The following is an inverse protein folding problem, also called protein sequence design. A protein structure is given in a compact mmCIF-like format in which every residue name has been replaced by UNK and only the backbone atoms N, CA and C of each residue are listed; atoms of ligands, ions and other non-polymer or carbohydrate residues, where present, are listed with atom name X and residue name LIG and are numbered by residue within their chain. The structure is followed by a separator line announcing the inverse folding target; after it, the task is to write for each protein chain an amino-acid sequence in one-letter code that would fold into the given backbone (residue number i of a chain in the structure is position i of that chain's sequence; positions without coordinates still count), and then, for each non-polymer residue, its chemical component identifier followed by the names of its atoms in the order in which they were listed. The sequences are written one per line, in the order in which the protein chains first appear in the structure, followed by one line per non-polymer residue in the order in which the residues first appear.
data_IF_052058783487
#
_entry.id   IF_052058783487
#
_cell.length_a   1.000
_cell.length_b   1.000
_cell.length_c   1.000
_cell.angle_alpha   90.00
_cell.angle_beta   90.00
_cell.angle_gamma   90.00
#
_symmetry.space_group_name_H-M   'P 1'
#
loop_
_entity.id
_entity.type
_entity.pdbx_description
1 polymer ?
#
# COMPACT_ATOMS: atom_id res chain seq x y z
N UNK A 1 -3.55 12.64 -30.58
CA UNK A 1 -3.25 12.35 -28.98
C UNK A 1 -5.02 11.87 -28.75
N UNK A 2 -5.25 11.05 -28.35
CA UNK A 2 -6.40 11.20 -27.78
C UNK A 2 -6.52 11.45 -26.40
N UNK A 3 -7.77 11.77 -25.82
CA UNK A 3 -8.11 12.75 -24.48
C UNK A 3 -7.65 11.65 -23.37
N UNK A 4 -7.94 10.54 -23.81
CA UNK A 4 -6.62 9.61 -22.60
C UNK A 4 -5.14 9.61 -22.58
N UNK A 5 -4.98 9.62 -23.57
CA UNK A 5 -3.45 9.91 -23.83
C UNK A 5 -2.78 11.16 -22.96
N UNK A 6 -3.38 12.56 -23.15
CA UNK A 6 -3.13 13.45 -22.38
C UNK A 6 -3.44 13.24 -21.40
N UNK A 7 -4.67 12.64 -20.71
CA UNK A 7 -4.75 12.77 -19.00
C UNK A 7 -3.59 11.49 -18.47
N UNK A 8 -2.84 10.54 -19.48
CA UNK A 8 -1.87 9.90 -18.89
C UNK A 8 -0.46 10.58 -18.59
N UNK A 9 -0.71 11.74 -19.94
CA UNK A 9 0.59 12.68 -20.14
C UNK A 9 0.80 13.35 -18.86
N UNK A 10 -0.41 14.17 -18.59
CA UNK A 10 -0.46 14.82 -17.22
C UNK A 10 -0.14 14.03 -15.72
N UNK A 11 -0.93 13.20 -15.88
CA UNK A 11 -0.74 12.05 -14.45
C UNK A 11 0.73 12.01 -14.78
N UNK A 12 1.45 11.91 -15.39
CA UNK A 12 3.14 11.62 -15.48
C UNK A 12 3.72 12.97 -15.09
N UNK A 13 3.46 14.18 -15.44
CA UNK A 13 4.11 15.70 -15.51
C UNK A 13 3.92 16.00 -13.69
N UNK A 14 2.58 15.56 -13.25
CA UNK A 14 2.40 15.21 -12.01
C UNK A 14 3.39 14.37 -11.11
N UNK A 15 4.12 13.44 -11.35
CA UNK A 15 4.80 12.62 -11.31
C UNK A 15 4.49 11.39 -10.82
N UNK A 16 3.85 10.77 -11.27
CA UNK A 16 3.49 8.95 -11.29
C UNK A 16 3.64 8.36 -12.22
N UNK A 17 4.26 7.26 -11.85
CA UNK A 17 5.31 6.71 -12.03
C UNK A 17 4.14 5.58 -13.73
N UNK A 18 3.11 5.59 -13.37
CA UNK A 18 2.53 5.19 -14.36
C UNK A 18 0.58 5.26 -14.00
N UNK A 19 -0.01 5.27 -15.02
CA UNK A 19 -1.29 5.95 -15.38
C UNK A 19 -1.90 5.34 -16.48
N UNK A 20 -3.32 4.31 -15.68
CA UNK A 20 -3.92 3.74 -17.06
C UNK A 20 -5.33 3.99 -16.57
N UNK A 21 -6.25 3.72 -17.65
CA UNK A 21 -7.63 3.62 -17.26
C UNK A 21 -8.45 2.71 -17.96
N UNK A 22 -9.53 2.11 -17.05
CA UNK A 22 -10.88 1.06 -17.31
C UNK A 22 -11.64 1.51 -17.00
N UNK A 23 -12.90 0.78 -18.07
CA UNK A 23 -13.89 1.05 -17.13
C UNK A 23 -14.59 0.94 -16.08
N UNK A 24 -15.78 1.83 -15.67
CA UNK A 24 -15.85 1.34 -14.32
C UNK A 24 -17.19 0.15 -14.85
N UNK A 25 -17.01 -1.08 -13.76
CA UNK A 25 -17.67 -1.86 -14.19
C UNK A 25 -17.98 -2.25 -12.22
N UNK A 26 -18.28 -3.72 -12.51
CA UNK A 26 -18.55 -4.43 -11.13
C UNK A 26 -17.07 -5.62 -11.34
N UNK A 27 -16.41 -5.32 -10.46
CA UNK A 27 -15.30 -6.22 -10.05
C UNK A 27 -15.15 -7.50 -10.52
N UNK A 28 -16.14 -8.08 -10.39
CA UNK A 28 -16.79 -9.97 -10.19
C UNK A 28 -15.66 -10.87 -9.29
N UNK A 29 -15.06 -9.44 -8.25
CA UNK A 29 -14.46 -10.00 -6.59
C UNK A 29 -15.22 -10.69 -5.72
N UNK A 30 -16.17 -10.76 -5.85
CA UNK A 30 -17.48 -11.15 -4.85
C UNK A 30 -17.12 -12.47 -4.19
N UNK A 31 -17.13 -13.42 -4.75
CA UNK A 31 -17.07 -14.58 -4.00
C UNK A 31 -15.60 -14.86 -3.59
N UNK A 32 -14.77 -13.83 -3.64
CA UNK A 32 -13.15 -14.53 -3.44
C UNK A 32 -13.46 -13.55 -1.82
N UNK A 33 -13.90 -12.10 -2.50
CA UNK A 33 -13.67 -11.19 -1.41
C UNK A 33 -14.40 -11.84 0.05
N UNK A 34 -16.12 -12.13 -0.26
CA UNK A 34 -16.68 -12.83 0.73
C UNK A 34 -16.26 -14.43 1.81
N UNK A 35 -15.77 -15.19 0.95
CA UNK A 35 -14.60 -15.84 1.41
C UNK A 35 -13.71 -15.59 2.18
N UNK A 36 -12.95 -14.25 2.38
CA UNK A 36 -11.76 -14.22 2.59
C UNK A 36 -12.20 -13.74 4.26
N UNK A 37 -13.50 -12.69 4.06
CA UNK A 37 -14.22 -11.90 5.03
C UNK A 37 -14.82 -13.27 6.08
N UNK A 38 -15.25 -14.79 5.44
CA UNK A 38 -15.93 -15.72 6.23
C UNK A 38 -14.91 -16.34 7.13
N UNK A 39 -13.38 -16.53 6.59
CA UNK A 39 -12.48 -16.66 7.19
C UNK A 39 -11.71 -15.94 8.30
N UNK A 40 -12.52 -14.90 8.51
CA UNK A 40 -12.05 -14.05 9.09
C UNK A 40 -10.76 -13.40 8.87
N UNK A 41 -10.26 -13.53 8.01
CA UNK A 41 -8.72 -13.44 7.54
C UNK A 41 -8.74 -11.64 6.94
N UNK A 42 -9.48 -11.09 7.36
CA UNK A 42 -9.48 -9.13 7.50
C UNK A 42 -9.03 -9.09 8.75
N UNK A 43 -9.26 -10.06 9.79
CA UNK A 43 -8.91 -9.44 11.43
C UNK A 43 -9.58 -8.74 11.98
N UNK A 44 -9.23 -7.93 12.73
CA UNK A 44 -9.60 -6.49 13.22
C UNK A 44 -10.36 -5.56 12.26
N UNK A 45 -9.79 -5.48 11.28
CA UNK A 45 -10.12 -4.71 10.36
C UNK A 45 -11.70 -4.49 9.90
N UNK A 46 -12.65 -4.05 11.07
CA UNK A 46 -13.69 -3.93 10.79
C UNK A 46 -14.43 -3.05 9.37
N UNK A 47 -13.82 -2.33 9.02
CA UNK A 47 -13.70 -1.17 7.82
C UNK A 47 -13.86 -1.95 6.64
N UNK A 48 -13.35 -3.46 6.13
CA UNK A 48 -13.09 -4.05 4.77
C UNK A 48 -14.90 -4.90 5.01
N UNK A 49 -15.69 -4.72 6.16
CA UNK A 49 -17.16 -5.87 6.52
C UNK A 49 -17.88 -4.75 6.16
N UNK A 50 -17.88 -3.27 5.90
CA UNK A 50 -18.42 -2.24 5.59
C UNK A 50 -18.60 -1.85 4.54
N UNK A 51 -19.74 -1.00 3.52
CA UNK A 51 -20.08 -0.50 2.06
C UNK A 51 -19.12 -1.68 1.01
N UNK A 52 -19.82 -3.34 1.26
CA UNK A 52 -19.34 -4.03 0.15
C UNK A 52 -19.40 -3.83 -0.83
N UNK A 53 -20.70 -3.13 -1.31
CA UNK A 53 -21.51 -3.23 -2.28
C UNK A 53 -20.36 -1.99 -3.47
N UNK A 54 -19.89 -0.88 -2.61
CA UNK A 54 -19.33 -0.02 -2.81
C UNK A 54 -17.78 -0.45 -3.76
N UNK A 55 -17.26 -1.73 -2.40
CA UNK A 55 -15.72 -2.07 -2.59
C UNK A 55 -15.75 -2.74 -4.11
N UNK A 56 -17.16 -3.66 -4.40
CA UNK A 56 -17.08 -4.58 -5.46
C UNK A 56 -17.47 -4.02 -6.65
N UNK A 57 -18.03 -2.84 -6.46
CA UNK A 57 -18.81 -1.39 -7.57
C UNK A 57 -18.21 -0.18 -7.47
N UNK A 58 -17.29 0.36 -8.15
CA UNK A 58 -16.87 1.82 -7.88
C UNK A 58 -17.96 2.77 -8.11
N UNK A 59 -19.32 2.10 -9.50
CA UNK A 59 -19.85 2.96 -10.11
C UNK A 59 -21.01 3.26 -8.90
N UNK A 60 -21.10 3.18 -7.51
CA UNK A 60 -21.80 3.42 -6.61
C UNK A 60 -20.92 4.58 -5.99
N UNK A 61 -19.51 4.88 -6.27
CA UNK A 61 -18.98 5.92 -5.68
C UNK A 61 -19.26 7.29 -6.53
N UNK A 62 -19.73 7.26 -7.18
CA UNK A 62 -19.95 8.67 -8.34
C UNK A 62 -20.81 7.69 -9.56
N UNK A 63 -21.97 8.89 -9.24
CA UNK A 63 -22.68 8.36 -10.26
C UNK A 63 -22.52 9.15 -11.85
N UNK A 64 -23.15 8.25 -12.76
CA UNK A 64 -23.21 7.92 -13.92
C UNK A 64 -21.33 7.38 -14.15
N UNK A 65 -20.69 6.83 -13.55
CA UNK A 65 -19.35 6.21 -13.57
C UNK A 65 -18.95 5.97 -14.53
N UNK A 66 -18.13 5.89 -15.54
CA UNK A 66 -18.30 5.21 -16.81
C UNK A 66 -16.37 4.89 -16.56
N UNK A 67 -15.11 5.59 -16.51
CA UNK A 67 -13.93 5.37 -16.25
C UNK A 67 -13.27 5.39 -14.83
N UNK A 68 -12.20 4.17 -14.55
CA UNK A 68 -11.65 4.32 -13.48
C UNK A 68 -10.31 4.58 -14.41
N UNK A 69 -9.54 5.68 -13.54
CA UNK A 69 -8.13 6.06 -13.90
C UNK A 69 -7.34 6.08 -12.43
N UNK A 70 -6.22 4.73 -12.95
CA UNK A 70 -5.13 4.22 -12.13
C UNK A 70 -4.07 4.45 -11.63
N UNK A 71 -3.87 5.23 -11.07
CA UNK A 71 -2.66 5.89 -11.00
C UNK A 71 -1.59 5.07 -10.03
N UNK A 72 -0.09 4.98 -10.34
CA UNK A 72 0.96 4.53 -8.92
C UNK A 72 1.92 5.44 -8.98
N UNK A 73 2.12 5.81 -8.12
CA UNK A 73 3.23 6.69 -7.19
C UNK A 73 4.61 5.91 -6.47
N UNK A 74 5.82 5.57 -7.04
CA UNK A 74 6.80 5.16 -6.31
C UNK A 74 7.44 6.09 -4.90
N UNK A 75 7.57 4.77 -4.06
CA UNK A 75 8.13 5.01 -2.79
C UNK A 75 9.07 4.40 -2.39
N UNK A 76 10.24 4.35 -3.27
CA UNK A 76 11.32 2.56 -3.17
C UNK A 76 12.13 3.88 -2.50
N UNK A 77 12.83 3.86 -0.89
CA UNK A 77 13.40 4.94 -0.93
C UNK A 77 15.11 4.91 -1.38
N UNK A 78 15.37 6.05 -1.72
CA UNK A 78 16.90 6.42 -2.03
C UNK A 78 18.02 6.43 -0.58
N UNK A 79 17.58 6.51 0.29
CA UNK A 79 18.34 6.65 1.72
C UNK A 79 17.55 5.27 2.70
N UNK A 80 18.22 4.41 3.13
CA UNK A 80 18.21 3.47 4.56
C UNK A 80 18.54 3.46 5.31
N UNK A 81 17.71 2.70 6.81
CA UNK A 81 18.29 3.14 7.50
C UNK A 81 19.48 1.84 8.07
N UNK A 82 20.11 2.15 8.88
CA UNK A 82 21.18 0.99 9.66
C UNK A 82 20.25 -0.51 9.47
N UNK A 83 20.65 -1.57 9.32
CA UNK A 83 20.81 -2.86 9.61
C UNK A 83 20.13 -2.97 11.12
N UNK A 84 20.73 -2.91 11.68
CA UNK A 84 20.60 -3.23 12.97
C UNK A 84 19.35 -2.26 13.56
N UNK A 85 19.16 -1.35 13.00
CA UNK A 85 17.77 -0.60 13.64
C UNK A 85 16.61 -1.32 13.62
N UNK A 86 15.30 -1.02 14.48
CA UNK A 86 14.37 -1.47 14.28
C UNK A 86 13.74 -0.80 13.21
N UNK A 87 13.30 -2.07 12.06
CA UNK A 87 12.60 -1.78 10.61
C UNK A 87 11.42 -1.01 10.65
N UNK A 88 11.52 0.03 9.61
CA UNK A 88 10.01 0.52 9.37
C UNK A 88 9.95 0.07 8.15
N UNK A 89 8.76 -0.05 7.59
CA UNK A 89 7.96 -0.18 5.99
C UNK A 89 8.65 1.03 5.47
N UNK A 90 9.22 0.65 4.11
CA UNK A 90 9.42 1.52 3.14
C UNK A 90 8.38 2.42 3.00
N UNK A 91 7.47 2.27 2.95
CA UNK A 91 6.05 2.85 2.38
C UNK A 91 5.84 3.99 3.54
N UNK A 92 6.13 4.06 4.89
CA UNK A 92 6.56 4.72 6.01
C UNK A 92 7.24 6.06 6.14
N UNK A 93 8.36 5.82 4.99
CA UNK A 93 9.37 6.61 5.07
C UNK A 93 8.71 8.24 4.25
N UNK A 94 9.02 9.24 5.22
CA UNK A 94 8.63 10.98 5.03
C UNK A 94 7.14 11.12 5.05
N UNK A 95 6.82 12.15 4.53
CA UNK A 95 5.07 12.24 4.43
C UNK A 95 3.96 11.22 3.93
N UNK A 96 2.92 11.15 5.01
CA UNK A 96 1.63 10.27 4.52
C UNK A 96 1.18 10.87 3.65
N UNK A 97 1.37 9.02 2.29
CA UNK A 97 1.15 9.21 0.89
C UNK A 97 -0.18 9.31 0.78
N UNK A 98 -1.49 9.35 1.65
CA UNK A 98 -2.69 9.58 1.37
C UNK A 98 -3.10 11.11 1.06
N UNK A 99 -2.25 12.03 2.16
CA UNK A 99 -2.22 13.76 1.16
C UNK A 99 -1.67 13.81 0.35
N UNK A 100 -0.05 13.30 -0.33
CA UNK A 100 0.63 13.39 -1.11
C UNK A 100 0.04 12.94 -2.74
N UNK A 101 -0.41 11.97 -2.56
CA UNK A 101 -1.54 10.77 -3.73
C UNK A 101 -2.82 11.80 -3.91
N UNK A 102 -3.50 12.08 -2.84
CA UNK A 102 -5.03 12.69 -3.09
C UNK A 102 -4.93 14.09 -4.02
N UNK A 103 -3.54 15.23 -3.28
CA UNK A 103 -3.08 16.13 -4.03
C UNK A 103 -3.04 16.61 -5.41
N UNK A 104 -2.54 15.43 -6.01
CA UNK A 104 -1.42 15.19 -6.95
C UNK A 104 -3.20 14.37 -8.33
N UNK A 105 -4.04 13.81 -7.32
CA UNK A 105 -5.16 13.79 -7.95
C UNK A 105 -6.09 14.34 -7.80
N UNK A 106 -6.06 15.52 -7.30
CA UNK A 106 -7.05 16.45 -7.44
C UNK A 106 -6.61 17.44 -8.77
N UNK A 107 -5.41 17.51 -8.78
CA UNK A 107 -4.87 18.44 -9.95
C UNK A 107 -5.19 17.54 -11.54
N UNK A 108 -5.25 16.28 -11.27
CA UNK A 108 -5.41 15.71 -12.14
C UNK A 108 -7.10 15.52 -12.55
N UNK A 109 -7.89 15.72 -11.20
CA UNK A 109 -9.23 15.78 -11.78
C UNK A 109 -9.63 17.44 -12.19
N UNK A 110 -8.97 18.19 -11.99
CA UNK A 110 -8.67 19.63 -11.87
C UNK A 110 -8.31 20.09 -13.77
N UNK A 111 -7.73 19.14 -13.75
CA UNK A 111 -6.93 18.97 -15.52
C UNK A 111 -8.18 18.26 -16.42
N UNK A 112 -8.58 17.53 -16.25
CA UNK A 112 -9.70 17.17 -16.88
C UNK A 112 -11.04 18.12 -16.82
N UNK A 113 -11.51 18.37 -15.81
CA UNK A 113 -12.85 19.13 -15.82
C UNK A 113 -12.17 20.51 -16.63
N UNK A 114 -10.90 20.88 -16.48
CA UNK A 114 -10.68 21.87 -17.59
C UNK A 114 -11.15 22.11 -19.00
N UNK A 115 -10.40 20.79 -19.38
CA UNK A 115 -10.53 20.10 -20.90
C UNK A 115 -11.90 19.62 -21.61
N UNK A 116 -13.10 19.48 -20.27
CA UNK A 116 -14.13 18.74 -20.42
C UNK A 116 -15.10 19.09 -19.50
N UNK A 117 -15.90 20.38 -19.54
CA UNK A 117 -16.43 20.63 -18.55
C UNK A 117 -17.66 20.47 -18.29
N UNK A 118 -18.41 19.91 -16.84
CA UNK A 118 -18.94 19.26 -16.77
C UNK A 118 -19.02 17.84 -16.29
N UNK A 119 -17.87 17.39 -16.05
CA UNK A 119 -17.10 16.13 -15.80
C UNK A 119 -17.30 15.92 -14.09
N UNK A 120 -17.98 15.08 -14.05
CA UNK A 120 -18.06 14.92 -12.12
C UNK A 120 -17.06 13.71 -12.35
N UNK A 121 -16.07 13.42 -10.62
CA UNK A 121 -15.49 12.47 -10.42
C UNK A 121 -15.23 12.79 -8.93
N UNK A 122 -14.89 11.84 -8.64
CA UNK A 122 -14.14 11.48 -7.14
C UNK A 122 -12.65 10.99 -7.11
N UNK A 123 -12.04 10.92 -5.86
CA UNK A 123 -10.79 10.33 -6.11
C UNK A 123 -10.37 9.71 -4.89
N UNK A 124 -9.18 8.70 -5.00
CA UNK A 124 -9.22 7.98 -3.49
C UNK A 124 -7.96 7.21 -3.44
N UNK A 125 -7.77 7.09 -2.42
CA UNK A 125 -5.97 6.56 -2.12
C UNK A 125 -6.29 5.63 -0.55
N UNK A 126 -6.09 4.36 -0.31
CA UNK A 126 -6.84 3.63 0.43
C UNK A 126 -7.57 3.86 1.58
N UNK A 127 -8.43 4.60 1.76
CA UNK A 127 -9.02 4.85 3.03
C UNK A 127 -10.70 5.20 1.99
N UNK A 128 -11.02 4.77 1.40
CA UNK A 128 -12.34 4.65 0.43
C UNK A 128 -12.49 2.82 0.40
N UNK A 129 -13.56 2.59 -0.18
CA UNK A 129 -14.28 1.46 -0.24
C UNK A 129 -14.31 0.85 -1.74
N UNK A 130 -12.10 1.01 -2.68
CA UNK A 130 -12.03 0.74 -3.85
C UNK A 130 -10.89 -0.22 -3.84
N UNK A 131 -11.20 -1.64 -4.48
CA UNK A 131 -10.19 -2.87 -4.52
C UNK A 131 -9.03 -2.31 -5.78
N UNK A 132 -8.39 -1.60 -5.08
CA UNK A 132 -7.12 -0.35 -5.74
C UNK A 132 -6.01 -1.45 -6.37
N UNK A 133 -5.59 -2.57 -6.17
CA UNK A 133 -4.87 -3.25 -6.58
C UNK A 133 -5.58 -3.82 -7.58
N UNK A 134 -6.84 -4.33 -7.80
CA UNK A 134 -7.85 -5.17 -9.17
C UNK A 134 -7.72 -3.65 -10.00
N UNK A 135 -8.30 -2.86 -9.89
CA UNK A 135 -9.01 -1.63 -10.59
C UNK A 135 -7.46 -1.04 -11.26
N UNK A 136 -6.35 -1.32 -10.62
CA UNK A 136 -4.73 -1.14 -11.31
C UNK A 136 -4.06 -1.88 -12.39
N UNK A 137 -4.52 -2.98 -11.90
CA UNK A 137 -4.42 -4.32 -13.01
C UNK A 137 -5.30 -4.38 -13.89
N UNK A 138 -7.16 -4.00 -13.97
CA UNK A 138 -7.63 -3.55 -14.77
C UNK A 138 -7.18 -2.83 -15.98
N UNK A 139 -6.81 -1.92 -15.66
CA UNK A 139 -5.98 -0.41 -15.93
C UNK A 139 -4.74 -0.49 -16.66
N UNK A 140 -4.29 -2.28 -16.41
CA UNK A 140 -2.95 -2.14 -17.28
C UNK A 140 -1.90 -1.35 -17.06
N UNK A 141 -1.77 -1.40 -15.61
CA UNK A 141 -0.54 -0.17 -14.70
C UNK A 141 0.59 -1.98 -14.50
N UNK A 142 -0.10 -3.28 -14.09
CA UNK A 142 0.59 -4.05 -13.44
C UNK A 142 -0.17 -5.42 -13.64
N UNK A 143 -0.11 -6.55 -12.40
CA UNK A 143 -0.48 -7.35 -12.06
C UNK A 143 -0.69 -7.73 -10.91
N UNK A 144 -1.50 -8.24 -9.68
CA UNK A 144 -1.87 -8.64 -9.20
C UNK A 144 -1.32 -9.77 -8.50
N UNK A 145 0.43 -10.37 -7.36
CA UNK A 145 0.94 -11.02 -7.54
C UNK A 145 0.64 -11.76 -6.16
N UNK A 146 1.37 -13.00 -6.05
CA UNK A 146 0.63 -13.76 -4.85
C UNK A 146 1.52 -13.23 -3.75
N UNK A 147 1.56 -12.50 -3.44
CA UNK A 147 2.11 -11.61 -2.10
C UNK A 147 0.67 -10.42 -2.18
N UNK A 148 -0.24 -10.31 -3.08
CA UNK A 148 -1.21 -9.58 -3.33
C UNK A 148 -1.06 -8.23 -3.66
N UNK A 149 0.22 -7.87 -3.45
CA UNK A 149 0.49 -6.53 -4.29
C UNK A 149 0.29 -6.47 -5.69
N UNK A 150 0.04 -5.23 -5.86
CA UNK A 150 0.33 -4.56 -7.41
C UNK A 150 1.58 -4.28 -7.77
N UNK A 151 2.24 -5.74 -9.15
CA UNK A 151 3.51 -5.59 -9.47
C UNK A 151 3.29 -4.80 -10.90
N UNK A 152 4.23 -4.24 -11.21
CA UNK A 152 4.20 -3.28 -12.26
C UNK A 152 5.44 -3.75 -12.97
N UNK A 153 5.71 -4.19 -14.09
CA UNK A 153 6.69 -4.89 -14.70
C UNK A 153 7.54 -4.00 -15.11
N UNK A 154 9.02 -4.58 -14.77
CA UNK A 154 10.36 -3.47 -15.10
C UNK A 154 10.48 -2.69 -13.73
N UNK A 155 9.24 -2.23 -12.40
CA UNK A 155 9.21 -1.15 -12.13
C UNK A 155 9.35 -2.42 -10.09
N UNK A 156 8.35 -3.19 -10.16
CA UNK A 156 8.14 -3.62 -9.05
C UNK A 156 6.90 -3.54 -8.55
N UNK A 157 6.95 -3.72 -6.87
CA UNK A 157 5.40 -3.31 -5.97
C UNK A 157 5.76 -1.97 -5.23
N UNK A 158 6.85 -1.11 -5.09
CA UNK A 158 7.00 -0.25 -4.57
C UNK A 158 6.28 1.11 -4.75
N UNK A 159 4.80 0.86 -4.66
CA UNK A 159 3.94 1.77 -5.43
C UNK A 159 2.48 2.26 -4.23
N UNK A 160 2.40 3.66 -3.97
CA UNK A 160 1.00 3.85 -3.88
C UNK A 160 0.39 3.84 -4.69
N UNK A 161 -1.14 3.69 -4.78
CA UNK A 161 -2.41 3.52 -5.62
C UNK A 161 -3.02 4.49 -5.23
N UNK A 162 -3.75 5.03 -6.37
CA UNK A 162 -4.84 6.24 -6.27
C UNK A 162 -5.82 5.64 -7.61
N UNK A 163 -6.67 5.79 -7.73
CA UNK A 163 -7.98 6.23 -8.22
C UNK A 163 -8.95 7.15 -8.39
N UNK A 164 -9.28 7.44 -9.77
CA UNK A 164 -10.41 8.97 -9.96
C UNK A 164 -11.11 8.22 -10.93
N UNK A 165 -12.23 7.95 -10.40
CA UNK A 165 -13.63 7.54 -11.40
C UNK A 165 -14.24 8.46 -11.37
N UNK A 166 -14.50 8.67 -12.81
CA UNK A 166 -15.34 9.98 -13.64
C UNK A 166 -16.38 9.02 -14.10
N UNK A 167 -17.60 10.28 -15.13
CA UNK A 167 -18.57 9.92 -15.59
C UNK A 167 -18.53 10.48 -17.27
N UNK A 168 -16.77 10.17 -17.38
CA UNK A 168 -16.46 10.15 -18.50
C UNK A 168 -16.08 8.83 -19.23
N UNK A 169 -16.74 8.79 -20.29
CA UNK A 169 -16.48 7.82 -20.99
C UNK A 169 -14.95 8.08 -21.63
N UNK A 170 -14.25 6.82 -21.56
CA UNK A 170 -12.63 7.37 -21.88
C UNK A 170 -11.77 5.96 -23.14
N UNK A 171 -10.77 6.43 -23.53
CA UNK A 171 -9.95 5.23 -24.40
C UNK A 171 -9.13 4.31 -22.97
N UNK A 172 -9.95 3.09 -22.83
CA UNK A 172 -9.37 2.21 -22.22
C UNK A 172 -8.47 0.82 -22.63
N UNK A 173 -7.37 1.17 -21.66
CA UNK A 173 -6.24 0.34 -21.38
C UNK A 173 -7.01 -1.35 -21.40
N UNK A 174 -5.56 -2.46 -21.77
CA UNK A 174 -6.06 -3.77 -21.40
C UNK A 174 -5.55 -4.71 -20.11
N UNK A 175 -6.23 -5.20 -19.17
CA UNK A 175 -5.09 -6.04 -18.32
C UNK A 175 -4.07 -6.43 -18.91
N UNK A 176 -2.62 -6.69 -18.31
CA UNK A 176 -1.76 -7.15 -18.32
C UNK A 176 -1.91 -8.94 -18.35
N UNK A 177 -1.35 -9.99 -19.33
CA UNK A 177 -0.61 -11.27 -18.87
C UNK A 177 0.27 -12.07 -18.09
N UNK A 178 1.09 -11.07 -17.48
CA UNK A 178 2.21 -11.23 -16.71
C UNK A 178 1.19 -12.06 -15.26
N UNK A 179 2.38 -12.93 -14.94
CA UNK A 179 1.98 -13.37 -13.61
C UNK A 179 3.29 -13.79 -13.02
N UNK A 180 3.26 -14.45 -11.95
CA UNK A 180 4.27 -14.55 -11.25
C UNK A 180 4.75 -16.16 -11.33
N UNK A 181 4.05 -17.11 -12.13
CA UNK A 181 4.37 -18.61 -12.56
C UNK A 181 4.26 -19.92 -11.15
N UNK A 182 5.65 -20.40 -11.65
CA UNK A 182 6.02 -21.25 -10.11
C UNK A 182 6.69 -20.26 -9.10
N UNK A 183 6.92 -19.27 -9.27
CA UNK A 183 7.23 -18.42 -8.21
C UNK A 183 6.84 -18.29 -6.65
N UNK A 184 7.24 -19.04 -5.45
CA UNK A 184 6.93 -19.10 -4.46
C UNK A 184 7.35 -18.14 -3.58
N UNK A 185 9.01 -17.28 -3.93
CA UNK A 185 9.52 -16.50 -2.86
C UNK A 185 8.63 -16.10 -1.62
N UNK A 186 7.42 -14.98 -1.92
CA UNK A 186 7.31 -14.49 -0.99
C UNK A 186 5.96 -15.05 -0.14
N UNK A 187 5.51 -16.60 -0.52
CA UNK A 187 5.42 -17.64 0.53
C UNK A 187 5.81 -18.20 1.49
N UNK A 188 7.19 -18.65 0.61
CA UNK A 188 8.04 -19.55 1.86
C UNK A 188 8.55 -18.14 2.28
N UNK A 189 9.26 -17.11 2.18
CA UNK A 189 9.85 -15.97 3.08
C UNK A 189 9.21 -15.35 3.95
N UNK A 190 7.56 -15.91 4.03
CA UNK A 190 6.86 -14.93 4.83
C UNK A 190 7.03 -15.57 6.34
N UNK A 191 7.15 -14.91 7.36
CA UNK A 191 8.10 -15.93 8.86
C UNK A 191 6.82 -16.04 9.34
N UNK A 192 5.54 -16.14 8.98
CA UNK A 192 4.35 -15.81 10.05
C UNK A 192 3.79 -16.99 9.32
N UNK A 193 3.96 -17.45 7.76
CA UNK A 193 2.94 -18.13 6.99
C UNK A 193 1.24 -17.59 6.89
N UNK A 194 1.50 -16.08 6.96
CA UNK A 194 0.54 -14.84 6.54
C UNK A 194 -0.15 -15.09 5.22
N UNK A 195 0.65 -15.45 4.17
CA UNK A 195 0.47 -16.00 2.86
C UNK A 195 0.29 -17.06 2.65
N UNK A 196 -1.33 -17.16 3.18
CA UNK A 196 -1.58 -19.20 2.90
C UNK A 196 -1.71 -19.46 1.73
N UNK A 197 -1.70 -18.90 0.64
CA UNK A 197 -2.30 -19.06 -0.58
C UNK A 197 -2.05 -18.12 -1.49
N UNK A 198 -0.94 -18.07 -2.94
CA UNK A 198 -1.58 -16.99 -3.77
C UNK A 198 -2.76 -16.43 -3.50
N UNK A 199 -2.17 -15.17 -3.50
CA UNK A 199 -3.26 -13.99 -3.23
C UNK A 199 -4.38 -14.00 -2.39
N UNK A 200 -4.05 -14.97 -1.36
CA UNK A 200 -4.87 -14.63 0.10
C UNK A 200 -3.52 -14.63 0.96
N UNK A 201 -4.34 -13.49 1.72
CA UNK A 201 -2.98 -12.98 2.96
C UNK A 201 -4.28 -12.77 4.14
N UNK A 202 -3.92 -13.59 5.58
CA UNK A 202 -4.43 -13.61 6.44
C UNK A 202 -3.71 -12.54 7.44
N UNK A 203 -4.45 -11.48 7.34
CA UNK A 203 -3.93 -10.56 8.40
C UNK A 203 -3.80 -11.09 9.72
N UNK A 204 -4.89 -11.34 10.19
CA UNK A 204 -4.50 -12.10 11.67
C UNK A 204 -2.86 -12.57 12.22
N UNK A 205 -1.92 -13.00 10.95
CA UNK A 205 -0.51 -13.51 10.90
C UNK A 205 0.53 -12.39 10.50
N UNK A 206 -0.45 -11.26 9.68
CA UNK A 206 0.51 -10.98 8.95
C UNK A 206 1.24 -9.26 9.91
N UNK A 207 2.54 -9.37 10.13
CA UNK A 207 3.35 -8.62 10.49
C UNK A 207 3.03 -7.20 10.47
N UNK A 208 2.61 -6.67 9.22
CA UNK A 208 1.84 -5.47 9.33
C UNK A 208 0.80 -5.11 9.55
N UNK A 209 -0.31 -6.29 9.64
CA UNK A 209 -1.44 -5.89 10.51
C UNK A 209 -0.88 -5.65 11.92
N UNK A 210 -0.18 -6.47 12.78
CA UNK A 210 0.53 -6.30 13.73
C UNK A 210 0.98 -5.81 14.52
N UNK A 211 1.51 -4.80 13.38
CA UNK A 211 2.22 -3.48 13.96
C UNK A 211 1.44 -2.42 13.73
N UNK A 212 0.46 -2.12 12.67
CA UNK A 212 -0.21 -0.92 12.33
C UNK A 212 -1.73 -1.06 13.16
N UNK A 213 -2.36 -1.67 12.67
CA UNK A 213 -4.06 -1.74 12.74
C UNK A 213 -4.35 -2.35 13.91
N UNK A 214 -3.75 -3.82 14.15
CA UNK A 214 -3.93 -4.00 15.92
C UNK A 214 -3.79 -3.54 16.74
N UNK A 215 -4.73 -3.76 18.03
CA UNK A 215 -4.70 -2.13 18.71
C UNK A 215 -4.91 -3.17 20.37
N UNK A 216 -4.65 -4.39 19.87
CA UNK A 216 -4.15 -5.27 21.34
C UNK A 216 -3.13 -5.84 21.31
N UNK A 217 -2.83 -6.90 22.18
CA UNK A 217 -1.92 -7.52 22.10
C UNK A 217 -1.14 -7.99 21.04
N UNK A 218 0.28 -8.16 20.64
CA UNK A 218 0.58 -9.17 19.33
C UNK A 218 1.02 -10.54 20.19
N UNK A 219 0.51 -11.23 19.45
CA UNK A 219 0.19 -12.45 19.36
C UNK A 219 1.71 -13.55 20.17
N UNK A 220 1.77 -14.31 21.19
CA UNK A 220 3.38 -14.55 21.69
C UNK A 220 3.90 -15.43 20.67
N UNK A 221 3.13 -16.31 19.41
CA UNK A 221 3.30 -16.76 18.30
C UNK A 221 3.99 -16.14 17.12
N UNK A 222 3.73 -15.06 17.29
CA UNK A 222 4.27 -13.45 16.35
C UNK A 222 5.00 -13.16 16.46
N UNK A 223 5.93 -13.13 17.92
CA UNK A 223 6.97 -11.92 18.31
C UNK A 223 8.01 -12.60 18.15
N UNK A 224 7.86 -13.50 18.29
CA UNK A 224 9.55 -14.43 17.87
C UNK A 224 9.81 -14.27 16.07
N UNK A 225 8.82 -14.00 15.27
CA UNK A 225 8.79 -14.02 13.97
C UNK A 225 8.92 -12.34 12.93
N UNK A 226 8.54 -11.52 14.38
CA UNK A 226 8.44 -10.77 13.62
C UNK A 226 9.45 -10.17 13.08
N UNK A 227 10.48 -10.75 13.38
CA UNK A 227 12.30 -10.65 12.38
C UNK A 227 12.41 -9.00 13.33
N UNK A 228 13.06 -8.19 12.55
CA UNK A 228 13.57 -7.09 13.00
C UNK A 228 12.22 -5.54 12.89
N UNK A 229 11.20 -5.80 12.39
CA UNK A 229 10.52 -5.02 12.05
C UNK A 229 9.45 -4.96 12.91
N UNK A 230 9.07 -3.26 13.11
CA UNK A 230 8.84 -2.41 14.59
C UNK A 230 7.54 -1.74 13.88
N UNK A 231 7.28 -1.13 12.69
CA UNK A 231 6.35 -1.07 11.75
C UNK A 231 6.27 -1.56 10.37
N UNK A 232 5.10 -2.09 10.11
CA UNK A 232 4.85 -2.43 8.55
C UNK A 232 6.10 -4.03 8.49
N UNK A 233 5.91 -4.00 7.24
CA UNK A 233 6.73 -5.56 6.99
C UNK A 233 6.99 -5.76 5.28
N UNK A 234 8.01 -5.54 4.67
CA UNK A 234 8.10 -5.71 3.63
C UNK A 234 8.96 -7.06 3.05
N UNK A 235 9.34 -7.87 3.65
CA UNK A 235 9.69 -9.30 3.26
C UNK A 235 9.24 -10.17 2.30
N UNK A 236 7.76 -9.78 2.06
CA UNK A 236 7.61 -10.50 0.90
C UNK A 236 7.25 -9.58 0.04
N UNK A 237 7.86 -8.55 0.08
CA UNK A 237 8.44 -7.28 -1.29
C UNK A 237 9.90 -7.85 -1.56
N UNK A 238 11.13 -7.56 -0.36
CA UNK A 238 12.43 -7.64 -0.54
C UNK A 238 12.96 -9.05 -1.64
N UNK A 239 11.92 -10.29 -1.24
CA UNK A 239 12.30 -11.45 -1.59
C UNK A 239 11.03 -11.44 -3.03
N UNK A 240 10.38 -10.27 -3.45
CA UNK A 240 10.11 -10.24 -4.90
C UNK A 240 11.33 -10.24 -5.86
N UNK A 241 11.13 -11.05 -7.04
CA UNK A 241 12.10 -10.45 -8.51
C UNK A 241 12.14 -9.63 -8.98
N UNK A 242 10.89 -9.17 -8.74
CA UNK A 242 9.73 -8.20 -9.79
C UNK A 242 10.82 -6.92 -9.30
N UNK A 243 11.27 -6.90 -7.63
CA UNK A 243 11.72 -5.52 -7.39
C UNK A 243 13.50 -5.20 -7.50
N UNK A 244 13.85 -6.65 -8.26
CA UNK A 244 15.56 -6.79 -8.30
C UNK A 244 15.69 -5.16 -9.02
N UNK A 245 14.99 -4.56 -10.21
CA UNK A 245 14.84 -3.47 -10.59
C UNK A 245 14.32 -1.83 -10.15
N UNK A 246 13.97 -2.14 -8.49
CA UNK A 246 13.25 -1.22 -8.31
C UNK A 246 14.41 0.27 -8.28
N UNK A 247 13.62 1.40 -8.92
CA UNK A 247 14.70 2.38 -8.45
C UNK A 247 13.85 3.62 -7.13
N UNK A 248 15.00 4.47 -6.81
CA UNK A 248 14.17 5.01 -6.08
C UNK A 248 13.50 6.00 -6.30
N UNK A 249 12.46 6.38 -6.05
CA UNK A 249 11.31 7.46 -6.29
C UNK A 249 12.52 9.05 -6.36
N UNK A 250 11.29 10.11 -7.11
CA UNK A 250 12.28 11.19 -7.19
C UNK A 250 10.96 12.47 -6.05
N UNK A 251 10.04 11.49 -5.60
CA UNK A 251 9.61 12.34 -4.82
C UNK A 251 9.79 12.99 -3.42
N UNK A 252 9.74 14.33 -3.31
CA UNK A 252 10.38 15.31 -2.13
C UNK A 252 10.00 14.87 -0.74
N UNK A 253 8.22 15.12 -1.04
CA UNK A 253 7.92 14.96 0.11
C UNK A 253 7.90 13.24 0.97
N UNK A 254 8.32 11.95 -0.02
CA UNK A 254 9.03 10.98 0.66
C UNK A 254 10.43 11.09 1.45
N UNK A 255 11.16 12.16 0.82
CA UNK A 255 12.42 11.81 1.41
C UNK A 255 12.45 11.86 2.96
N UNK A 256 13.38 10.71 3.64
CA UNK A 256 13.03 10.26 4.76
C UNK A 256 13.97 11.85 5.96
N UNK A 257 13.57 12.55 7.04
CA UNK A 257 14.14 13.30 8.01
C UNK A 257 15.57 12.84 8.21
N UNK A 258 16.03 13.22 8.79
CA UNK A 258 17.54 12.77 9.58
C UNK A 258 17.34 11.76 10.84
N UNK A 259 16.69 12.69 11.19
CA UNK A 259 15.78 12.38 13.04
C UNK A 259 15.24 10.61 12.75
N UNK A 260 14.12 10.88 11.48
CA UNK A 260 14.50 9.57 11.41
C UNK A 260 14.97 8.15 11.00
N UNK A 261 15.97 8.75 10.27
CA UNK A 261 17.22 7.82 9.72
C UNK A 261 17.79 7.23 11.07
N UNK A 262 18.22 8.15 12.26
CA UNK A 262 19.09 8.29 12.99
C UNK A 262 18.39 7.56 14.31
N UNK A 263 17.17 6.79 14.13
CA UNK A 263 16.96 6.35 15.13
C UNK A 263 17.48 5.17 14.96
N UNK A 264 17.72 4.50 16.50
CA UNK A 264 18.19 3.53 16.59
C UNK A 264 16.92 2.70 18.04
N UNK A 265 17.79 1.36 18.77
CA UNK A 265 16.60 0.68 19.68
C UNK A 265 16.61 2.06 20.73
N UNK A 266 18.01 2.93 21.34
CA UNK A 266 17.93 2.92 22.76
C UNK A 266 17.12 4.44 22.14
N UNK A 267 16.93 5.42 21.42
CA UNK A 267 16.17 6.84 21.33
C UNK A 267 14.67 6.10 20.87
N UNK A 268 14.56 5.09 20.36
CA UNK A 268 13.26 4.47 20.69
C UNK A 268 12.62 4.21 21.62
N UNK A 269 13.41 3.80 23.07
CA UNK A 269 13.00 3.16 24.10
C UNK A 269 13.26 4.80 25.36
N UNK A 270 14.23 5.83 24.85
CA UNK A 270 13.62 6.76 25.22
C UNK A 270 12.76 7.75 25.17
N UNK A 271 12.06 7.42 23.53
CA UNK A 271 11.17 8.66 22.90
C UNK A 271 10.09 8.49 23.68
N UNK A 272 9.59 9.88 24.10
CA UNK A 272 8.30 10.05 24.38
C UNK A 272 7.08 10.72 23.61
N UNK A 273 6.17 11.23 24.11
CA UNK A 273 5.06 11.17 23.17
C UNK A 273 4.84 12.56 22.71
N UNK A 274 5.75 13.61 23.38
CA UNK A 274 6.23 14.71 22.44
C UNK A 274 7.39 14.43 21.03
N UNK A 275 8.20 14.11 21.14
CA UNK A 275 9.38 13.40 20.31
C UNK A 275 8.77 12.34 19.35
N UNK A 276 7.69 11.33 19.69
CA UNK A 276 6.77 10.98 18.64
C UNK A 276 5.86 11.82 17.85
N UNK A 277 5.16 12.75 18.28
CA UNK A 277 4.53 13.62 17.39
C UNK A 277 5.29 14.47 17.06
N UNK A 278 6.58 14.74 17.33
CA UNK A 278 7.42 15.64 16.40
C UNK A 278 8.05 15.02 14.95
N UNK A 279 8.59 13.97 14.80
CA UNK A 279 9.27 12.75 13.77
C UNK A 279 7.93 12.49 13.52
N UNK A 280 6.51 12.01 13.56
CA UNK A 280 5.97 11.15 12.93
C UNK A 280 4.19 11.95 12.48
N UNK A 281 4.08 12.40 13.03
CA UNK A 281 3.10 13.94 13.28
C UNK A 281 2.42 13.99 11.64
N UNK A 282 3.42 13.96 10.54
CA UNK A 282 3.19 13.73 8.90
C UNK A 282 2.95 12.65 7.99
N UNK A 283 3.66 11.61 9.05
CA UNK A 283 4.12 10.40 8.48
C UNK A 283 2.91 9.16 8.36
N UNK A 284 2.59 8.10 7.63
CA UNK A 284 2.00 6.81 7.95
C UNK A 284 2.05 6.14 9.55
N UNK A 285 3.27 6.55 9.47
CA UNK A 285 3.57 6.22 11.48
C UNK A 285 2.40 6.28 12.46
N UNK A 286 2.02 7.37 11.97
CA UNK A 286 1.25 8.00 13.14
C UNK A 286 -0.40 7.05 13.62
N UNK A 287 -0.62 6.24 12.34
CA UNK A 287 -1.70 5.89 12.16
C UNK A 287 -1.32 4.87 13.45
N UNK A 288 -0.33 3.68 13.42
CA UNK A 288 0.25 3.28 15.32
C UNK A 288 -0.36 3.54 16.56
N UNK A 289 -0.29 5.39 16.32
CA UNK A 289 -0.12 5.96 17.31
C UNK A 289 1.02 5.88 18.79
N UNK A 290 1.41 6.52 19.38
CA UNK A 290 2.65 6.48 20.23
C UNK A 290 2.47 5.08 21.23
N UNK A 291 1.51 4.81 21.92
CA UNK A 291 1.38 3.60 22.24
C UNK A 291 1.56 2.37 21.78
N UNK A 292 0.74 2.21 20.39
CA UNK A 292 1.49 1.19 19.62
C UNK A 292 2.84 1.03 19.33
N UNK A 293 3.34 1.79 18.86
CA UNK A 293 5.04 1.92 18.61
C UNK A 293 5.65 1.38 20.02
N UNK A 294 5.40 1.63 20.75
CA UNK A 294 5.93 1.24 22.13
C UNK A 294 5.95 0.00 22.38
N UNK A 295 4.33 -0.47 22.11
CA UNK A 295 4.23 -2.17 22.32
C UNK A 295 4.79 -2.45 21.04
N UNK A 296 5.13 -2.41 20.22
CA UNK A 296 6.05 -2.90 19.05
C UNK A 296 7.00 -2.75 19.17
N UNK A 297 7.86 -2.08 19.84
CA UNK A 297 9.05 -1.90 20.52
C UNK A 297 9.42 -2.89 21.43
N UNK A 298 8.50 -3.37 22.70
CA UNK A 298 8.51 -3.99 23.11
C UNK A 298 8.52 -5.30 23.20
N UNK A 299 8.08 -5.79 21.85
CA UNK A 299 7.52 -7.08 21.58
C UNK A 299 8.90 -7.63 20.76
N UNK A 300 9.19 -6.07 19.92
CA UNK A 300 10.84 -6.60 19.16
C UNK A 300 11.88 -7.10 20.03
N UNK A 301 12.14 -6.25 21.56
CA UNK A 301 12.74 -6.48 22.33
C UNK A 301 12.76 -7.89 22.63
N UNK A 302 11.46 -8.45 22.72
CA UNK A 302 11.56 -9.91 23.13
C UNK A 302 11.70 -10.71 21.89
N UNK A 303 11.64 -10.32 20.76
CA UNK A 303 12.27 -11.60 19.98
C UNK A 303 13.59 -11.90 19.26
N UNK A 304 14.32 -10.60 19.86
CA UNK A 304 15.72 -10.71 19.87
C UNK A 304 16.57 -11.50 21.21
N UNK A 305 15.85 -11.61 22.10
CA UNK A 305 16.21 -12.26 23.92
C UNK A 305 15.83 -13.47 23.57
N UNK A 306 15.18 -14.02 22.63
CA UNK A 306 14.29 -15.13 22.54
C UNK A 306 15.09 -16.06 21.50
N UNK A 307 16.52 -15.40 21.09
CA UNK A 307 17.53 -16.42 19.88
C UNK A 307 16.33 -16.43 18.57
N UNK A 308 15.96 -15.31 18.13
CA UNK A 308 15.35 -15.25 16.84
C UNK A 308 16.89 -15.05 15.92
N UNK A 309 17.34 -15.73 14.86
CA UNK A 309 17.94 -15.07 14.03
C UNK A 309 17.79 -14.32 13.26
N UNK A 310 18.74 -13.29 12.56
CA UNK A 310 18.75 -12.60 12.04
C UNK A 310 19.20 -13.20 10.27
N UNK A 311 17.36 -13.57 9.62
CA UNK A 311 17.13 -14.20 8.15
C UNK A 311 17.74 -12.80 7.34
#
# INVERSE_FOLDING_TARGET
MTFSEEIKAYARSLGFDACGICRAEESGEEARYMAWLSEECHAGMSYLERNIEKRLDPRLLVDGAKSIISVALNYFPHRFRHEDAPRFAYYAYGEDYHDVVKKKLSRLLEFIQGRSPGVSGRYFSDSAPVLERFWAARAGLGFVGKNTLLIIPGKGSYFFLGELIVDLELDYDSPLSQHCGKCRRCLDACPTGAIEKPKWVNARKCISYQTIENKGEISPEIIPRMSNNLYGCDICQLVCPWNRYARPHTTPEFHPSEQFLSLDYESLQEMDEDTYRKIFSKSAVKRAKFSGLKRNLEAWKCSRESGGEIS
#
